data_IF_686649451885
#
_entry.id   IF_686649451885
#
_cell.length_a   1.000
_cell.length_b   1.000
_cell.length_c   1.000
_cell.angle_alpha   90.00
_cell.angle_beta   90.00
_cell.angle_gamma   90.00
#
_symmetry.space_group_name_H-M   'P 1'
#
loop_
_entity.id
_entity.type
_entity.pdbx_description
1 polymer ?
#
# COMPACT_ATOMS: atom_id res chain seq x y z
N UNK A 1 -7.97 17.10 47.30
CA UNK A 1 -7.38 18.01 45.88
C UNK A 1 -6.43 17.04 45.56
N UNK A 2 -6.97 15.86 44.76
CA UNK A 2 -5.63 15.16 44.25
C UNK A 2 -4.90 16.04 42.71
N UNK A 3 -3.90 15.56 42.58
CA UNK A 3 -3.17 16.09 41.55
C UNK A 3 -3.44 15.41 39.95
N UNK A 4 -3.35 15.73 38.90
CA UNK A 4 -3.57 14.96 38.07
C UNK A 4 -2.71 14.28 37.65
N UNK A 5 -2.72 12.80 37.12
CA UNK A 5 -1.94 11.91 36.30
C UNK A 5 -1.14 12.25 34.65
N UNK A 6 0.28 12.69 35.13
CA UNK A 6 0.72 12.75 33.64
C UNK A 6 0.47 11.21 33.15
N UNK A 7 0.11 10.57 32.07
CA UNK A 7 0.41 9.38 31.25
C UNK A 7 1.37 9.30 30.79
N UNK A 8 2.55 9.16 31.35
CA UNK A 8 3.96 8.74 30.93
C UNK A 8 4.04 7.75 30.15
N UNK A 9 3.27 7.37 28.92
CA UNK A 9 4.15 6.44 27.98
C UNK A 9 5.31 5.87 28.44
N UNK A 10 5.21 5.03 28.64
CA UNK A 10 6.00 4.03 29.54
C UNK A 10 6.69 3.22 28.31
N UNK A 11 7.48 4.10 27.67
CA UNK A 11 8.91 3.15 26.35
C UNK A 11 9.51 2.35 27.00
N UNK A 12 8.93 1.00 27.23
CA UNK A 12 9.77 -0.13 28.09
C UNK A 12 10.82 -0.39 27.39
N UNK A 13 12.03 -0.16 28.19
CA UNK A 13 13.65 -0.35 27.79
C UNK A 13 14.23 -1.86 27.70
N UNK A 14 13.34 -2.01 27.24
CA UNK A 14 13.41 -3.75 26.92
C UNK A 14 13.58 -4.34 25.34
N UNK A 15 14.72 -5.03 24.96
CA UNK A 15 14.38 -5.79 23.82
C UNK A 15 13.12 -5.72 23.03
N UNK A 16 13.09 -4.71 21.54
CA UNK A 16 11.58 -5.20 21.35
C UNK A 16 11.27 -6.50 20.50
N UNK A 17 10.38 -7.33 21.03
CA UNK A 17 10.00 -8.17 20.50
C UNK A 17 8.62 -7.97 19.09
N UNK A 18 9.98 -8.07 18.03
CA UNK A 18 8.83 -7.72 17.02
C UNK A 18 7.84 -9.27 16.71
N UNK A 19 7.11 -8.73 16.16
CA UNK A 19 5.68 -9.56 16.34
C UNK A 19 5.14 -10.22 15.24
N UNK A 20 6.21 -9.45 14.12
CA UNK A 20 6.14 -9.86 12.72
C UNK A 20 4.95 -9.38 11.90
N UNK A 21 4.27 -7.70 12.51
CA UNK A 21 3.16 -7.16 12.17
C UNK A 21 3.22 -6.20 11.57
N UNK A 22 3.14 -5.52 10.43
CA UNK A 22 3.30 -4.13 9.49
C UNK A 22 1.85 -2.97 9.79
N UNK A 23 2.25 -2.19 11.00
CA UNK A 23 1.19 -1.42 10.90
C UNK A 23 0.91 -0.25 9.83
N UNK A 24 0.08 0.21 9.61
CA UNK A 24 -0.25 0.96 8.40
C UNK A 24 -1.22 2.04 8.57
N UNK A 25 -1.57 3.29 8.27
CA UNK A 25 -2.83 3.56 7.93
C UNK A 25 -3.79 3.43 6.74
N UNK A 26 -4.63 2.93 7.08
CA UNK A 26 -6.19 3.08 6.16
C UNK A 26 -5.69 4.40 5.18
N UNK A 27 -5.75 5.49 5.67
CA UNK A 27 -5.49 6.54 4.46
C UNK A 27 -3.99 6.42 3.49
N UNK A 28 -3.28 5.43 3.93
CA UNK A 28 -2.12 5.64 3.19
C UNK A 28 -2.20 4.14 2.72
N UNK A 29 -2.92 3.58 2.60
CA UNK A 29 -3.18 2.21 1.54
C UNK A 29 -2.97 2.30 0.71
N UNK A 30 -2.84 3.21 0.08
CA UNK A 30 -3.09 3.58 -1.49
C UNK A 30 -1.57 3.90 -2.22
N UNK A 31 -0.66 4.36 -0.96
CA UNK A 31 0.74 4.99 -1.10
C UNK A 31 1.86 3.47 -1.22
N UNK A 32 0.76 2.50 -0.19
CA UNK A 32 1.12 1.15 0.29
C UNK A 32 1.27 0.41 -1.11
N UNK A 33 0.18 0.21 -1.77
CA UNK A 33 0.28 -0.75 -2.79
C UNK A 33 1.07 0.32 -4.22
N UNK A 34 0.99 1.15 -4.16
CA UNK A 34 1.91 1.70 -5.24
C UNK A 34 3.17 1.86 -4.92
N UNK A 35 3.72 1.85 -3.85
CA UNK A 35 5.23 1.29 -3.57
C UNK A 35 5.52 0.14 -3.80
N UNK A 36 4.57 -0.90 -3.11
CA UNK A 36 5.17 -2.32 -2.78
C UNK A 36 4.78 -3.21 -4.34
N UNK A 37 3.81 -2.80 -4.69
CA UNK A 37 3.08 -3.26 -6.11
C UNK A 37 3.95 -2.95 -7.56
N UNK A 38 3.30 -1.71 -7.64
CA UNK A 38 3.17 -0.86 -9.06
C UNK A 38 4.35 -0.62 -9.18
N UNK A 39 5.04 0.14 -8.52
CA UNK A 39 6.20 0.97 -8.54
C UNK A 39 7.44 0.45 -8.13
N UNK A 40 7.31 -1.09 -7.66
CA UNK A 40 8.48 -1.72 -7.52
C UNK A 40 9.10 -2.44 -8.75
N UNK A 41 10.45 -1.34 -8.54
CA UNK A 41 11.64 -1.98 -9.39
C UNK A 41 12.15 -3.12 -9.29
N UNK A 42 11.69 -4.19 -10.18
CA UNK A 42 11.96 -6.01 -10.32
C UNK A 42 13.41 -6.12 -9.98
N UNK A 43 14.34 -5.15 -10.60
CA UNK A 43 16.02 -4.32 -10.61
C UNK A 43 16.58 -4.25 -9.20
N UNK A 44 15.84 -3.97 -8.02
CA UNK A 44 16.04 -3.14 -6.99
C UNK A 44 17.13 -4.94 -6.27
N UNK A 45 18.26 -4.13 -5.90
CA UNK A 45 19.28 -4.73 -4.76
C UNK A 45 18.19 -5.58 -3.74
N UNK A 46 17.47 -4.92 -3.45
CA UNK A 46 17.12 -5.82 -2.23
C UNK A 46 16.08 -7.08 -2.64
N UNK A 47 15.09 -6.74 -3.60
CA UNK A 47 14.42 -7.73 -3.92
C UNK A 47 14.87 -8.89 -4.74
N UNK A 48 16.22 -8.65 -5.47
CA UNK A 48 17.07 -9.53 -5.84
C UNK A 48 17.50 -10.30 -4.29
N UNK A 49 18.17 -9.88 -3.35
CA UNK A 49 18.48 -10.61 -2.35
C UNK A 49 17.39 -11.83 -1.62
N UNK A 50 16.17 -10.97 -1.71
CA UNK A 50 15.06 -11.63 -1.42
C UNK A 50 14.16 -11.72 -1.98
N UNK A 51 14.22 -13.22 -2.11
CA UNK A 51 12.99 -13.30 -3.38
C UNK A 51 11.39 -13.04 -2.81
N UNK A 52 10.72 -12.99 -2.68
CA UNK A 52 8.77 -13.07 -2.29
C UNK A 52 8.85 -12.04 -1.32
N UNK A 53 10.04 -11.27 -1.31
CA UNK A 53 10.11 -10.17 0.17
C UNK A 53 8.48 -8.92 -0.32
N UNK A 54 8.27 -8.52 -1.24
CA UNK A 54 6.67 -7.60 -1.28
C UNK A 54 5.99 -9.17 -0.95
N UNK A 55 5.73 -9.83 -0.90
CA UNK A 55 4.98 -10.85 0.01
C UNK A 55 4.64 -10.86 1.26
N UNK A 56 5.90 -11.19 1.82
CA UNK A 56 6.03 -11.12 3.33
C UNK A 56 5.53 -9.60 3.93
N UNK A 57 6.08 -8.57 3.18
CA UNK A 57 5.37 -7.28 3.49
C UNK A 57 3.99 -7.59 3.91
N UNK A 58 3.84 -7.54 2.40
CA UNK A 58 2.12 -7.57 2.87
C UNK A 58 1.29 -8.69 3.92
N UNK A 59 2.14 -9.50 3.97
CA UNK A 59 1.67 -10.46 4.39
C UNK A 59 1.98 -10.14 5.82
N UNK A 60 2.64 -9.55 6.53
CA UNK A 60 3.04 -8.94 7.54
C UNK A 60 1.65 -7.85 7.52
N UNK A 61 1.24 -7.15 7.09
CA UNK A 61 -0.20 -6.27 6.91
C UNK A 61 -1.14 -6.85 6.95
N UNK A 62 -1.49 -7.92 6.79
CA UNK A 62 -2.62 -9.01 6.69
C UNK A 62 -2.60 -9.19 8.15
N UNK A 63 -1.73 -10.17 8.69
CA UNK A 63 -1.81 -9.91 9.53
C UNK A 63 -1.92 -8.85 10.98
N UNK A 64 -1.66 -8.14 10.44
CA UNK A 64 -2.04 -6.65 11.64
C UNK A 64 -3.36 -5.97 11.38
N UNK A 65 -3.65 -6.46 10.27
CA UNK A 65 -5.39 -6.38 10.05
C UNK A 65 -6.03 -7.04 10.78
N UNK A 66 -5.79 -8.42 10.59
CA UNK A 66 -6.01 -9.21 11.42
C UNK A 66 -6.41 -9.17 12.48
N UNK A 67 -4.88 -9.14 13.40
CA UNK A 67 -5.06 -9.10 14.94
C UNK A 67 -6.02 -8.06 15.57
N UNK A 68 -6.27 -6.81 14.40
CA UNK A 68 -7.48 -5.63 15.03
C UNK A 68 -8.80 -6.00 15.09
N UNK A 69 -8.57 -7.43 13.92
CA UNK A 69 -10.38 -7.71 13.73
C UNK A 69 -10.77 -7.04 12.71
N UNK A 70 -10.45 -5.63 12.09
CA UNK A 70 -10.92 -5.24 10.95
C UNK A 70 -11.19 -5.96 9.49
N UNK A 71 -11.93 -6.51 9.59
CA UNK A 71 -12.42 -6.79 7.88
C UNK A 71 -12.65 -6.01 7.07
N UNK A 72 -13.25 -4.95 7.14
CA UNK A 72 -13.21 -3.96 6.39
C UNK A 72 -11.90 -3.52 5.57
N UNK A 73 -10.61 -2.78 7.06
CA UNK A 73 -9.54 -2.83 6.35
C UNK A 73 -8.40 -4.31 5.59
N UNK A 74 -9.05 -4.79 6.15
CA UNK A 74 -8.41 -6.76 5.51
C UNK A 74 -8.96 -6.83 4.20
N UNK A 75 -10.38 -6.45 3.84
CA UNK A 75 -11.36 -6.77 2.29
C UNK A 75 -10.44 -5.35 1.33
N UNK A 76 -10.13 -4.16 2.34
CA UNK A 76 -9.70 -3.20 1.30
C UNK A 76 -8.37 -3.28 0.95
N UNK A 77 -7.51 -4.04 1.75
CA UNK A 77 -6.03 -4.30 1.54
C UNK A 77 -6.11 -5.31 0.22
N UNK A 78 -7.03 -6.45 0.65
CA UNK A 78 -6.56 -7.40 -0.51
C UNK A 78 -7.18 -7.44 -1.52
N UNK A 79 -8.40 -6.29 -1.96
CA UNK A 79 -8.74 -6.01 -3.21
C UNK A 79 -7.85 -5.18 -3.86
N UNK A 80 -7.31 -4.13 -3.28
CA UNK A 80 -6.46 -3.18 -3.56
C UNK A 80 -5.17 -3.94 -4.07
N UNK A 81 -4.58 -4.96 -3.78
CA UNK A 81 -3.13 -6.00 -3.62
C UNK A 81 -3.59 -6.71 -5.21
N UNK A 82 -4.92 -7.16 -5.37
CA UNK A 82 -5.61 -8.04 -6.32
C UNK A 82 -5.41 -7.42 -7.31
N UNK A 83 -6.19 -5.63 -7.17
CA UNK A 83 -5.95 -5.01 -8.06
C UNK A 83 -4.73 -4.73 -8.87
N UNK A 84 -3.72 -4.23 -8.01
CA UNK A 84 -2.43 -3.68 -8.71
C UNK A 84 -1.71 -4.85 -8.94
N UNK A 85 -1.70 -6.13 -8.85
CA UNK A 85 -0.65 -7.13 -9.30
C UNK A 85 -1.79 -7.50 -10.81
N UNK A 86 -2.92 -7.54 -10.77
CA UNK A 86 -3.90 -7.38 -12.33
C UNK A 86 -3.09 -6.26 -13.02
N UNK A 87 -2.88 -4.99 -12.28
CA UNK A 87 -2.36 -4.26 -13.50
C UNK A 87 -0.72 -4.42 -13.87
N UNK A 88 -0.11 -4.55 -12.72
CA UNK A 88 1.78 -4.94 -13.42
C UNK A 88 1.13 -6.00 -14.53
N UNK A 89 0.47 -7.27 -14.59
CA UNK A 89 0.49 -8.36 -15.61
C UNK A 89 0.18 -7.61 -16.56
N UNK A 90 -1.32 -7.09 -16.82
CA UNK A 90 -1.46 -6.57 -17.87
C UNK A 90 -0.27 -5.29 -18.51
N UNK A 91 0.16 -4.52 -18.06
CA UNK A 91 0.98 -3.74 -18.61
C UNK A 91 2.34 -4.43 -19.40
N UNK A 92 3.07 -5.50 -18.03
CA UNK A 92 3.90 -6.25 -18.78
C UNK A 92 3.76 -7.24 -19.87
N UNK A 93 2.56 -7.43 -20.01
CA UNK A 93 2.04 -8.12 -20.89
C UNK A 93 1.38 -7.87 -22.80
N UNK A 94 0.66 -6.68 -22.38
CA UNK A 94 0.58 -5.41 -23.16
C UNK A 94 1.49 -3.94 -22.95
N UNK A 95 2.79 -4.24 -23.66
CA UNK A 95 4.06 -2.86 -22.91
C UNK A 95 3.71 -1.55 -23.65
N UNK A 96 2.72 -1.06 -24.60
CA UNK A 96 2.34 -0.01 -24.48
C UNK A 96 0.59 0.64 -25.34
N UNK A 97 0.40 1.17 -24.36
CA UNK A 97 -0.87 1.63 -24.41
C UNK A 97 -1.03 3.06 -23.42
N UNK A 98 0.14 3.91 -23.52
CA UNK A 98 -0.18 5.18 -22.59
C UNK A 98 -1.46 5.90 -22.55
N UNK A 99 -2.21 5.31 -21.33
CA UNK A 99 -3.44 6.30 -21.45
C UNK A 99 -3.53 7.65 -21.40
N UNK A 100 -3.79 8.09 -22.99
CA UNK A 100 -4.08 8.92 -23.08
C UNK A 100 -5.28 10.25 -21.98
N UNK A 101 -4.82 10.54 -21.52
CA UNK A 101 -6.14 11.47 -20.49
C UNK A 101 -6.39 12.97 -21.07
N UNK A 102 -7.44 12.73 -22.17
CA UNK A 102 -8.72 13.76 -22.95
C UNK A 102 -8.34 14.97 -23.30
N UNK A 103 -8.02 14.69 -24.80
CA UNK A 103 -8.64 15.97 -25.11
C UNK A 103 -10.16 16.95 -25.00
N UNK A 104 -9.98 17.96 -24.30
CA UNK A 104 -11.46 18.40 -24.19
C UNK A 104 -11.76 19.06 -25.99
N UNK A 105 -12.91 18.74 -26.16
CA UNK A 105 -13.64 18.97 -27.84
C UNK A 105 -13.55 20.15 -28.05
N UNK A 106 -12.55 20.76 -29.36
CA UNK A 106 -12.94 21.61 -30.11
C UNK A 106 -14.24 21.45 -30.77
N UNK A 107 -15.32 22.13 -29.52
CA UNK A 107 -16.71 22.91 -30.26
C UNK A 107 -16.25 23.95 -31.00
N UNK A 108 -16.06 23.91 -32.48
CA UNK A 108 -16.43 24.72 -33.32
C UNK A 108 -18.24 25.38 -33.44
N UNK A 109 -18.27 26.89 -33.09
CA UNK A 109 -19.72 26.84 -33.73
C UNK A 109 -18.72 28.44 -34.62
N UNK A 110 -19.79 28.42 -35.55
CA UNK A 110 -19.38 29.81 -36.62
C UNK A 110 -20.64 30.72 -35.64
N UNK A 111 -19.92 32.11 -36.31
CA UNK A 111 -20.75 32.75 -36.91
C UNK A 111 -20.15 34.32 -37.17
N UNK A 112 -20.94 34.61 -38.09
CA UNK A 112 -20.62 35.72 -39.02
C UNK A 112 -21.98 36.74 -37.86
#
# INVERSE_FOLDING_TARGET
MGKPATNDVHLSSGPKEYLGMLEYKREDEAKLIQNLILDLKPRGVVVNMIPGLPAHILFMCVRYADSLNDANMLKSLMNSTINGIKQVVKSLVNPMIPQTSQRPNQQKNPSC
#
